data_IF_485467486756
#
_entry.id   IF_485467486756
#
_cell.length_a   1.000
_cell.length_b   1.000
_cell.length_c   1.000
_cell.angle_alpha   90.00
_cell.angle_beta   90.00
_cell.angle_gamma   90.00
#
_symmetry.space_group_name_H-M   'P 1'
#
loop_
_entity.id
_entity.type
_entity.pdbx_description
1 polymer ?
#
# COMPACT_ATOMS: atom_id res chain seq x y z
N UNK A 1 -10.86 -2.71 19.53
CA UNK A 1 -10.47 -2.87 18.69
C UNK A 1 -9.00 -2.63 18.56
N UNK A 2 -8.19 -2.15 19.97
CA UNK A 2 -7.22 -2.79 20.57
C UNK A 2 -6.87 -4.10 20.72
N UNK A 3 -7.32 -4.72 21.03
CA UNK A 3 -6.93 -6.32 21.07
C UNK A 3 -6.91 -7.02 19.61
N UNK A 4 -7.47 -6.53 18.47
CA UNK A 4 -7.28 -7.15 17.09
C UNK A 4 -6.00 -6.40 16.33
N UNK A 5 -6.04 -4.63 17.19
CA UNK A 5 -4.59 -4.22 15.88
C UNK A 5 -3.36 -5.05 17.10
N UNK A 6 -3.57 -5.39 18.26
CA UNK A 6 -2.34 -5.85 18.97
C UNK A 6 -1.73 -6.89 18.25
N UNK A 7 -2.83 -8.15 18.07
CA UNK A 7 -2.42 -9.02 17.38
C UNK A 7 -2.56 -9.37 15.41
N UNK A 8 -2.62 -8.26 15.47
CA UNK A 8 -2.72 -7.59 13.05
C UNK A 8 -1.01 -7.32 13.30
N UNK A 9 -0.68 -6.44 14.31
CA UNK A 9 1.08 -6.51 14.60
C UNK A 9 1.55 -7.65 14.92
N UNK A 10 1.14 -8.49 15.94
CA UNK A 10 2.37 -9.67 16.25
C UNK A 10 2.41 -10.45 15.06
N UNK A 11 1.37 -10.75 13.89
CA UNK A 11 0.94 -10.87 12.87
C UNK A 11 1.62 -10.48 11.59
N UNK A 12 2.11 -9.12 11.63
CA UNK A 12 3.19 -8.51 10.71
C UNK A 12 4.68 -8.98 10.91
N UNK A 13 5.29 -9.46 9.31
CA UNK A 13 6.41 -9.05 9.30
C UNK A 13 6.98 -7.61 9.68
N UNK A 14 8.70 -7.99 9.75
CA UNK A 14 9.15 -6.69 10.35
C UNK A 14 9.30 -5.14 9.27
N UNK A 15 8.83 -6.03 8.25
CA UNK A 15 9.27 -5.00 6.64
C UNK A 15 7.50 -4.72 6.61
N UNK A 16 6.74 -5.55 7.10
CA UNK A 16 5.14 -5.29 7.28
C UNK A 16 4.37 -3.87 7.76
N UNK A 17 3.14 -4.00 6.90
CA UNK A 17 2.65 -2.60 6.51
C UNK A 17 0.68 -2.61 7.35
N UNK A 18 0.32 -1.86 8.14
CA UNK A 18 -1.01 -1.98 7.86
C UNK A 18 -1.72 -0.46 7.90
N UNK A 19 -2.98 -0.76 7.04
CA UNK A 19 -3.55 0.29 6.47
C UNK A 19 -4.71 0.48 6.75
N UNK A 20 -5.33 1.06 7.75
CA UNK A 20 -6.81 1.32 8.45
C UNK A 20 -7.40 2.33 7.87
N UNK A 21 -8.71 1.82 6.81
CA UNK A 21 -9.56 3.46 6.09
C UNK A 21 -10.21 3.61 7.55
N UNK A 22 -11.11 4.43 7.69
CA UNK A 22 -11.56 5.96 8.51
C UNK A 22 -12.11 6.52 8.39
N UNK A 23 -13.37 7.10 8.55
CA UNK A 23 -14.15 8.70 8.52
C UNK A 23 -13.37 9.70 9.56
N UNK A 24 -13.67 10.38 9.41
CA UNK A 24 -13.51 12.05 10.54
C UNK A 24 -13.84 11.71 11.90
N UNK A 25 -14.88 10.57 12.29
CA UNK A 25 -15.41 10.45 13.63
C UNK A 25 -14.77 9.46 14.63
N UNK A 26 -13.72 8.85 14.10
CA UNK A 26 -13.40 8.27 14.63
C UNK A 26 -11.44 8.03 15.17
N UNK A 27 -11.20 8.90 13.30
CA UNK A 27 -9.89 9.12 13.34
C UNK A 27 -9.06 9.53 14.08
N UNK A 28 -9.03 10.21 14.93
CA UNK A 28 -8.18 10.95 15.70
C UNK A 28 -8.01 9.71 16.95
N UNK A 29 -9.22 9.22 17.59
CA UNK A 29 -8.93 7.99 18.27
C UNK A 29 -8.25 6.94 17.92
N UNK A 30 -8.54 6.45 16.58
CA UNK A 30 -7.98 5.26 16.33
C UNK A 30 -6.23 5.84 16.31
N UNK A 31 -5.75 7.14 15.44
CA UNK A 31 -4.30 7.47 15.34
C UNK A 31 -4.13 7.14 16.92
N UNK A 32 -4.59 7.78 17.89
CA UNK A 32 -3.56 7.64 19.53
C UNK A 32 -3.51 6.11 19.88
N UNK A 33 -4.42 5.20 19.42
CA UNK A 33 -4.34 3.94 19.97
C UNK A 33 -3.24 3.16 19.32
N UNK A 34 -3.73 3.07 17.76
CA UNK A 34 -2.40 2.80 16.92
C UNK A 34 -1.32 3.18 17.74
N UNK A 35 -0.68 4.62 18.07
CA UNK A 35 0.47 4.91 18.52
C UNK A 35 1.19 4.09 19.76
N UNK A 36 0.46 3.93 20.26
CA UNK A 36 0.19 3.24 21.21
C UNK A 36 1.07 1.77 20.95
N UNK A 37 0.02 1.38 20.30
CA UNK A 37 -0.15 -0.38 19.81
C UNK A 37 1.40 -0.52 18.80
N UNK A 38 1.54 0.40 17.97
CA UNK A 38 2.43 0.37 16.98
C UNK A 38 3.97 0.78 17.26
N UNK A 39 4.07 2.26 18.32
CA UNK A 39 4.74 3.11 18.22
C UNK A 39 4.78 4.27 17.52
N UNK A 40 4.65 5.75 17.97
CA UNK A 40 4.51 7.04 17.08
C UNK A 40 5.60 6.59 15.96
N UNK A 41 7.10 6.34 16.29
CA UNK A 41 7.89 6.76 15.68
C UNK A 41 8.07 5.27 14.52
N UNK A 42 6.67 4.63 14.49
CA UNK A 42 6.17 3.70 13.32
C UNK A 42 4.80 4.07 12.16
N UNK A 43 4.86 5.21 12.86
CA UNK A 43 3.86 5.71 12.04
C UNK A 43 4.79 6.33 10.72
N UNK A 44 3.36 5.81 9.82
CA UNK A 44 4.01 6.64 8.60
C UNK A 44 3.14 7.44 7.81
N UNK A 45 2.11 7.25 7.23
CA UNK A 45 1.22 8.64 6.73
C UNK A 45 -0.37 8.59 7.23
N UNK A 46 -0.57 9.49 7.56
CA UNK A 46 -2.33 9.63 7.18
C UNK A 46 -2.76 10.24 5.43
N UNK A 47 -3.18 9.21 5.38
CA UNK A 47 -3.16 9.17 3.56
C UNK A 47 -4.87 9.53 3.48
N UNK A 48 -5.01 10.67 2.60
CA UNK A 48 -6.60 11.22 2.09
C UNK A 48 -6.79 11.00 1.43
N UNK A 49 -8.03 9.88 1.19
CA UNK A 49 -9.04 9.59 -0.35
C UNK A 49 -9.78 10.53 -0.35
N UNK A 50 -9.95 10.74 -1.56
CA UNK A 50 -11.11 11.38 -2.14
C UNK A 50 -12.23 10.91 -2.67
N UNK A 51 -13.18 10.08 -1.80
CA UNK A 51 -13.52 9.32 -1.32
C UNK A 51 -15.18 9.59 -2.77
N UNK A 52 -15.60 10.93 -3.07
CA UNK A 52 -16.36 11.29 -3.43
C UNK A 52 -16.23 12.73 -4.38
N UNK A 53 -16.62 12.80 -5.40
CA UNK A 53 -16.50 14.46 -6.62
C UNK A 53 -17.34 15.13 -5.89
N UNK A 54 -18.44 15.13 -5.22
CA UNK A 54 -19.52 15.63 -4.09
C UNK A 54 -19.61 15.23 -3.17
N UNK A 55 -19.94 16.86 -1.89
CA UNK A 55 -20.53 15.90 -0.53
C UNK A 55 -22.01 15.64 -0.51
N UNK A 56 -22.14 16.00 0.35
CA UNK A 56 -23.58 15.40 1.21
C UNK A 56 -24.54 16.60 0.57
N UNK A 57 -24.07 17.49 0.99
CA UNK A 57 -24.82 18.95 0.87
C UNK A 57 -24.87 19.81 -0.26
N UNK A 58 -26.50 19.46 -1.02
CA UNK A 58 -26.47 20.08 -2.73
C UNK A 58 -27.32 21.13 -2.65
N UNK A 59 -27.97 21.42 -2.00
CA UNK A 59 -28.80 22.44 -1.74
C UNK A 59 -28.07 23.17 -0.88
N UNK A 60 -27.97 24.59 -1.66
CA UNK A 60 -27.13 25.91 -1.27
C UNK A 60 -27.56 26.74 -0.04
N UNK A 61 -29.00 26.41 0.28
CA UNK A 61 -29.60 26.97 1.21
C UNK A 61 -29.88 26.75 2.61
N UNK A 62 -29.58 25.64 2.78
CA UNK A 62 -29.19 24.97 4.18
C UNK A 62 -27.97 24.78 4.58
N UNK A 63 -26.83 25.17 3.92
CA UNK A 63 -25.26 24.78 4.54
C UNK A 63 -25.18 25.43 5.79
N UNK A 64 -25.21 24.21 6.53
CA UNK A 64 -24.32 24.54 8.08
C UNK A 64 -22.70 24.00 8.27
N UNK A 65 -22.41 23.27 7.45
CA UNK A 65 -21.26 22.68 7.07
C UNK A 65 -20.80 22.21 6.14
N UNK A 66 -19.42 22.11 5.83
CA UNK A 66 -18.71 22.06 4.96
C UNK A 66 -18.56 20.80 4.13
N UNK A 67 -18.75 20.55 2.58
CA UNK A 67 -18.67 19.11 1.95
C UNK A 67 -17.59 18.54 2.38
N UNK A 68 -17.85 17.00 2.70
CA UNK A 68 -16.36 16.38 3.42
C UNK A 68 -16.60 15.23 1.98
N UNK A 69 -15.71 15.04 1.12
CA UNK A 69 -15.33 14.36 0.66
C UNK A 69 -14.35 13.57 0.70
N UNK A 70 -13.81 13.32 1.61
CA UNK A 70 -12.58 12.99 1.84
C UNK A 70 -12.57 11.60 3.16
N UNK A 71 -11.90 10.48 3.09
CA UNK A 71 -11.76 9.93 4.05
C UNK A 71 -10.02 9.32 3.76
N UNK A 72 -9.82 8.88 5.60
CA UNK A 72 -8.62 8.25 5.99
C UNK A 72 -8.37 7.20 5.66
N UNK A 73 -7.20 7.10 5.42
CA UNK A 73 -6.52 5.66 5.92
C UNK A 73 -4.76 5.97 6.60
N UNK A 74 -5.64 4.88 8.31
CA UNK A 74 -4.41 5.72 9.01
C UNK A 74 -3.15 4.42 8.73
N UNK A 75 -1.88 4.50 8.58
CA UNK A 75 -0.94 3.68 7.91
C UNK A 75 0.56 3.63 9.03
N UNK A 76 0.83 2.26 9.41
CA UNK A 76 1.80 2.11 10.36
C UNK A 76 2.45 0.86 9.81
N UNK A 77 3.69 0.46 9.92
CA UNK A 77 4.67 -0.16 9.93
C UNK A 77 4.97 -0.60 11.33
N UNK A 78 4.98 -2.09 11.02
CA UNK A 78 5.85 -2.92 12.39
C UNK A 78 6.78 -2.24 12.55
N UNK A 79 8.25 -2.05 11.72
CA UNK A 79 9.31 -1.60 11.72
C UNK A 79 9.56 -0.87 10.83
N UNK A 80 9.31 0.94 10.99
CA UNK A 80 9.43 1.79 9.39
C UNK A 80 10.62 2.13 8.98
N UNK A 81 12.17 1.45 10.13
CA UNK A 81 12.99 1.47 9.51
C UNK A 81 13.28 0.32 8.35
N UNK A 82 13.02 -0.46 8.45
CA UNK A 82 12.96 -1.47 7.81
C UNK A 82 11.78 -2.01 6.56
N UNK A 83 10.82 -0.94 6.52
CA UNK A 83 10.05 -0.42 5.68
C UNK A 83 10.13 -0.03 4.37
N UNK A 84 10.27 -0.17 2.92
CA UNK A 84 10.50 -0.43 1.65
C UNK A 84 9.29 0.37 0.98
N UNK A 85 8.67 1.01 0.59
CA UNK A 85 7.57 0.95 -0.26
C UNK A 85 8.05 0.99 -1.77
N UNK A 86 7.43 1.05 -2.72
CA UNK A 86 7.33 1.31 -4.32
C UNK A 86 7.03 2.89 -4.13
N UNK A 87 7.45 3.40 -5.33
CA UNK A 87 7.15 4.41 -5.82
C UNK A 87 6.33 4.41 -7.46
N UNK A 88 6.26 6.23 -7.87
CA UNK A 88 5.50 6.09 -8.50
C UNK A 88 6.13 6.28 -10.05
N UNK A 89 6.44 5.49 -10.72
CA UNK A 89 7.47 5.06 -12.25
C UNK A 89 7.02 6.24 -12.95
N UNK A 90 8.50 7.04 -13.54
CA UNK A 90 7.76 7.93 -14.47
C UNK A 90 7.04 7.29 -15.81
N UNK A 91 6.30 7.92 -16.41
CA UNK A 91 5.92 7.17 -18.15
C UNK A 91 7.02 7.80 -18.90
N UNK A 92 7.48 6.50 -20.18
CA UNK A 92 8.06 6.82 -21.22
C UNK A 92 7.92 8.05 -21.44
N UNK A 93 6.90 8.41 -21.63
CA UNK A 93 6.66 9.94 -22.51
C UNK A 93 6.98 10.70 -22.23
N UNK A 94 6.73 11.29 -20.25
CA UNK A 94 7.35 11.77 -19.57
C UNK A 94 9.32 11.90 -19.44
N UNK A 95 9.79 10.77 -19.49
CA UNK A 95 10.85 10.81 -20.09
C UNK A 95 11.71 11.02 -20.85
N UNK A 96 11.28 10.77 -22.46
CA UNK A 96 11.59 11.32 -23.78
C UNK A 96 11.50 12.54 -23.75
N UNK A 97 10.30 13.14 -23.47
CA UNK A 97 10.48 15.13 -23.15
C UNK A 97 11.23 15.52 -22.21
N UNK A 98 11.95 14.76 -21.11
CA UNK A 98 12.79 15.46 -20.43
C UNK A 98 14.39 15.25 -20.34
N UNK A 99 14.67 13.96 -20.98
CA UNK A 99 16.06 13.66 -21.74
C UNK A 99 16.23 13.40 -23.18
N UNK A 100 16.52 13.91 -23.92
CA UNK A 100 16.53 13.88 -25.12
C UNK A 100 18.19 14.03 -26.31
N UNK A 101 18.94 14.29 -25.04
CA UNK A 101 20.08 14.03 -25.63
C UNK A 101 20.85 12.46 -25.67
N UNK A 102 22.29 12.92 -26.63
CA UNK A 102 22.42 11.42 -26.53
C UNK A 102 24.24 11.51 -27.02
N UNK A 103 24.69 10.43 -26.46
CA UNK A 103 26.02 10.58 -26.42
C UNK A 103 26.68 8.66 -26.44
N UNK A 104 28.19 8.59 -26.12
CA UNK A 104 28.36 7.36 -26.19
C UNK A 104 28.27 6.52 -25.05
N UNK A 105 27.88 7.10 -24.17
CA UNK A 105 26.89 6.24 -22.99
C UNK A 105 25.48 5.72 -22.91
N UNK A 106 25.09 6.23 -23.67
CA UNK A 106 23.46 5.70 -24.49
C UNK A 106 22.95 4.43 -24.17
N UNK A 107 23.38 3.70 -24.79
CA UNK A 107 23.13 2.28 -24.70
C UNK A 107 23.33 1.80 -23.22
N UNK A 108 24.19 2.46 -22.39
CA UNK A 108 23.95 1.95 -21.04
C UNK A 108 23.47 2.41 -20.26
N UNK A 109 22.94 3.92 -20.37
CA UNK A 109 22.54 4.49 -19.31
C UNK A 109 21.11 5.34 -19.70
N UNK A 110 20.65 5.51 -21.26
CA UNK A 110 19.70 6.45 -22.03
C UNK A 110 20.52 7.66 -22.08
N UNK A 111 18.77 8.28 -22.80
CA UNK A 111 18.88 9.62 -23.40
C UNK A 111 19.84 10.47 -21.82
N UNK A 112 20.47 11.64 -21.96
CA UNK A 112 21.08 12.22 -21.04
C UNK A 112 20.02 13.86 -21.25
N UNK A 113 20.19 14.80 -20.09
CA UNK A 113 19.76 16.07 -20.32
C UNK A 113 20.43 16.80 -19.61
N UNK A 114 20.65 18.11 -19.64
CA UNK A 114 21.81 18.99 -18.71
C UNK A 114 21.16 19.81 -17.80
N UNK A 115 22.14 19.55 -16.53
CA UNK A 115 21.36 20.12 -15.71
C UNK A 115 22.60 21.45 -14.93
N UNK A 116 21.64 22.56 -14.76
CA UNK A 116 22.68 23.42 -14.34
C UNK A 116 24.02 22.85 -13.27
N UNK A 117 25.48 23.13 -13.04
CA UNK A 117 26.04 22.58 -12.27
C UNK A 117 26.50 23.09 -10.86
N UNK A 118 25.82 24.19 -10.99
CA UNK A 118 25.62 25.66 -9.64
C UNK A 118 23.95 25.56 -9.34
N UNK A 119 24.25 25.57 -7.76
CA UNK A 119 23.06 25.80 -6.73
C UNK A 119 23.07 26.78 -6.02
N UNK A 120 21.80 27.22 -5.80
CA UNK A 120 21.77 28.03 -4.10
C UNK A 120 21.34 26.71 -3.18
N UNK A 121 22.28 27.08 -2.58
CA UNK A 121 22.55 26.13 -1.38
C UNK A 121 22.27 26.98 -0.05
N UNK A 122 21.52 26.44 1.20
CA UNK A 122 21.37 26.99 2.79
C UNK A 122 22.73 28.15 2.77
N UNK A 123 23.70 27.98 2.92
CA UNK A 123 24.99 28.19 3.15
C UNK A 123 25.57 28.60 1.87
N UNK A 124 26.48 29.49 1.95
CA UNK A 124 27.21 29.69 1.02
C UNK A 124 28.96 29.15 0.95
N UNK A 125 29.41 28.35 -0.30
CA UNK A 125 30.86 27.55 0.28
C UNK A 125 31.74 28.74 -0.89
N UNK A 126 32.73 29.15 -0.20
CA UNK A 126 33.86 29.85 -0.73
C UNK A 126 34.67 28.79 -1.54
N UNK A 127 34.96 27.35 -0.82
CA UNK A 127 35.42 26.17 -1.64
C UNK A 127 35.32 25.78 -2.70
N UNK A 128 33.25 26.15 -3.14
CA UNK A 128 32.67 25.90 -4.15
C UNK A 128 32.68 26.68 -5.14
N UNK A 129 33.37 27.71 -5.23
CA UNK A 129 33.23 29.17 -5.94
C UNK A 129 34.49 28.97 -7.00
N UNK A 130 35.21 28.55 -7.38
CA UNK A 130 35.97 28.51 -8.57
C UNK A 130 35.97 28.87 -9.72
N UNK A 131 36.98 29.36 -10.43
CA UNK A 131 36.90 29.48 -11.82
C UNK A 131 36.85 28.67 -12.60
N UNK A 132 36.23 28.60 -13.75
CA UNK A 132 36.28 27.34 -14.83
C UNK A 132 36.69 28.36 -15.90
N UNK A 133 37.27 27.11 -17.17
CA UNK A 133 37.75 27.55 -18.56
C UNK A 133 36.61 27.43 -19.34
N UNK A 134 36.52 28.43 -19.94
CA UNK A 134 34.95 27.94 -21.77
C UNK A 134 36.25 27.75 -22.36
N UNK A 135 35.27 26.75 -23.53
CA UNK A 135 35.85 26.02 -24.50
C UNK A 135 36.93 27.05 -25.84
N UNK A 136 36.37 28.07 -25.25
CA UNK A 136 37.03 29.24 -26.15
C UNK A 136 38.23 30.02 -25.46
N UNK A 137 38.82 29.30 -24.42
CA UNK A 137 39.68 30.03 -23.35
C UNK A 137 38.88 30.89 -22.65
N UNK A 138 38.29 31.48 -22.54
CA UNK A 138 37.35 32.51 -21.72
C UNK A 138 37.32 31.61 -19.73
N UNK A 139 38.13 32.65 -19.20
CA UNK A 139 37.52 32.17 -17.47
C UNK A 139 36.65 32.55 -17.26
N UNK A 140 35.72 32.37 -16.95
CA UNK A 140 34.47 32.39 -16.10
C UNK A 140 34.26 31.89 -14.48
N UNK A 141 33.22 32.98 -14.35
CA UNK A 141 32.65 32.34 -12.56
C UNK A 141 31.27 32.09 -13.28
N UNK A 142 30.64 31.46 -11.88
CA UNK A 142 29.03 31.52 -12.01
C UNK A 142 28.34 32.96 -12.28
N UNK A 143 27.78 33.18 -13.16
CA UNK A 143 27.68 34.36 -13.48
C UNK A 143 26.39 35.12 -12.44
N UNK A 144 25.67 34.41 -11.32
CA UNK A 144 24.72 34.75 -10.43
C UNK A 144 25.39 35.59 -9.22
N UNK A 145 27.25 34.80 -9.23
CA UNK A 145 28.09 35.64 -7.84
C UNK A 145 28.47 36.96 -8.43
N UNK A 146 28.72 36.97 -10.42
CA UNK A 146 28.99 37.96 -10.99
C UNK A 146 28.17 39.44 -10.52
N UNK A 147 26.64 39.11 -10.36
CA UNK A 147 25.98 39.96 -10.04
C UNK A 147 25.50 40.24 -8.81
N UNK A 148 25.42 39.19 -8.01
CA UNK A 148 25.07 39.14 -6.67
C UNK A 148 26.23 38.09 -5.89
N UNK A 149 27.37 38.44 -5.19
CA UNK A 149 28.64 37.77 -4.87
C UNK A 149 27.93 36.94 -3.79
N UNK A 150 28.30 35.79 -3.26
CA UNK A 150 28.36 34.65 -2.54
C UNK A 150 26.84 34.14 -2.34
N UNK A 151 26.16 34.01 -3.68
CA UNK A 151 24.68 33.48 -3.86
C UNK A 151 24.92 31.95 -4.03
N UNK A 152 25.53 31.73 -4.42
CA UNK A 152 25.84 30.04 -5.70
C UNK A 152 26.72 29.45 -5.68
N UNK A 153 26.81 28.37 -5.53
CA UNK A 153 28.11 27.26 -5.64
C UNK A 153 27.89 26.23 -6.61
N UNK A 154 29.22 25.80 -7.32
CA UNK A 154 29.16 24.36 -7.67
C UNK A 154 28.28 23.47 -7.17
N UNK A 155 27.82 22.06 -7.51
CA UNK A 155 27.61 21.26 -6.42
C UNK A 155 29.07 20.47 -6.35
N UNK A 156 29.97 20.48 -7.34
CA UNK A 156 30.81 19.50 -7.11
C UNK A 156 32.23 20.63 -6.58
N UNK A 157 33.04 20.09 -6.21
CA UNK A 157 34.68 20.34 -5.89
C UNK A 157 35.44 20.63 -7.05
N UNK A 158 36.07 21.61 -7.29
CA UNK A 158 37.04 21.51 -8.27
C UNK A 158 37.67 20.68 -8.85
N UNK A 159 38.17 19.90 -8.18
CA UNK A 159 38.80 18.10 -8.58
C UNK A 159 37.84 16.81 -8.92
N UNK A 160 36.52 17.80 -8.19
CA UNK A 160 35.77 16.55 -9.04
C UNK A 160 34.81 16.69 -10.35
N UNK A 161 35.37 18.33 -10.55
CA UNK A 161 34.85 18.44 -11.64
C UNK A 161 35.59 18.26 -12.92
N UNK A 162 36.64 18.58 -12.58
CA UNK A 162 38.09 17.98 -13.56
C UNK A 162 37.95 17.12 -13.75
N UNK A 163 37.65 15.65 -12.89
CA UNK A 163 37.62 14.06 -13.23
C UNK A 163 36.27 13.95 -13.91
N UNK A 164 35.24 14.46 -12.95
CA UNK A 164 33.75 14.09 -14.20
C UNK A 164 33.90 14.59 -15.08
N UNK A 165 34.31 15.82 -15.70
CA UNK A 165 34.61 16.69 -17.11
C UNK A 165 35.87 15.94 -18.09
N UNK A 166 36.87 15.06 -17.98
CA UNK A 166 37.49 14.09 -18.09
C UNK A 166 36.94 12.82 -18.61
N UNK A 167 36.04 12.44 -18.07
CA UNK A 167 34.77 11.69 -18.38
C UNK A 167 33.74 12.02 -19.24
N UNK A 168 33.92 13.09 -19.54
CA UNK A 168 32.40 13.87 -20.32
C UNK A 168 31.26 14.25 -19.93
N UNK A 169 31.50 13.86 -18.53
CA UNK A 169 29.97 14.65 -18.17
C UNK A 169 29.86 15.52 -17.67
N UNK A 170 30.44 17.51 -18.52
CA UNK A 170 30.19 18.41 -18.36
C UNK A 170 30.09 18.88 -19.50
N UNK A 171 29.33 19.75 -19.71
CA UNK A 171 29.29 20.67 -21.20
C UNK A 171 29.13 21.98 -20.54
N UNK A 172 30.59 23.08 -20.72
CA UNK A 172 30.47 24.43 -21.08
C UNK A 172 29.21 24.98 -22.14
N UNK A 173 28.87 25.76 -22.05
CA UNK A 173 28.10 26.57 -22.91
C UNK A 173 27.42 27.73 -23.01
N UNK A 174 27.29 28.48 -23.69
CA UNK A 174 26.55 30.30 -23.63
C UNK A 174 25.44 29.98 -23.43
N UNK A 175 24.60 30.82 -22.42
CA UNK A 175 23.39 30.65 -22.52
C UNK A 175 22.81 31.74 -23.81
N UNK A 176 21.23 32.12 -23.37
CA UNK A 176 20.91 33.21 -24.31
C UNK A 176 21.43 34.05 -24.29
N UNK A 177 21.52 34.82 -23.21
CA UNK A 177 22.53 35.62 -22.93
C UNK A 177 23.99 35.83 -23.21
N UNK A 178 24.79 35.28 -23.55
CA UNK A 178 25.78 34.94 -23.71
C UNK A 178 26.72 34.44 -22.72
N UNK A 179 26.14 34.26 -21.36
CA UNK A 179 26.93 33.83 -20.01
C UNK A 179 27.26 32.30 -20.64
N UNK A 180 28.63 32.16 -19.96
CA UNK A 180 29.07 30.95 -19.93
C UNK A 180 28.74 30.33 -18.75
N UNK A 181 28.18 29.52 -18.67
CA UNK A 181 27.54 28.42 -17.76
C UNK A 181 28.30 26.67 -17.90
N UNK A 182 28.81 26.15 -16.70
CA UNK A 182 28.86 24.49 -16.73
C UNK A 182 27.42 24.19 -16.45
N UNK A 183 27.40 22.72 -17.46
CA UNK A 183 26.16 21.70 -17.08
C UNK A 183 26.81 20.39 -16.84
N UNK A 184 26.20 19.55 -15.51
CA UNK A 184 26.61 18.39 -15.24
C UNK A 184 25.43 17.16 -16.55
N UNK A 185 25.45 16.04 -16.94
CA UNK A 185 24.81 15.40 -17.79
C UNK A 185 24.10 14.45 -16.61
N UNK A 186 23.07 14.47 -17.05
CA UNK A 186 22.10 13.96 -16.26
C UNK A 186 21.20 12.77 -16.94
N UNK A 187 21.29 11.35 -16.73
CA UNK A 187 21.06 10.29 -17.60
C UNK A 187 19.60 9.90 -17.23
N UNK A 188 19.22 9.05 -18.02
CA UNK A 188 17.94 8.58 -18.00
C UNK A 188 17.55 7.28 -16.85
N UNK A 189 18.88 6.71 -16.74
CA UNK A 189 19.12 5.14 -16.07
C UNK A 189 19.80 4.99 -15.62
N UNK A 190 20.97 6.07 -15.18
CA UNK A 190 22.12 5.98 -14.10
C UNK A 190 22.17 7.40 -13.76
N UNK A 191 22.88 7.39 -12.53
CA UNK A 191 23.52 8.61 -11.77
C UNK A 191 24.62 8.56 -11.45
N UNK A 192 25.64 9.70 -11.67
CA UNK A 192 26.87 9.90 -11.61
C UNK A 192 27.18 9.90 -9.47
N UNK A 193 27.50 8.91 -8.75
CA UNK A 193 27.87 9.01 -7.92
C UNK A 193 29.68 9.83 -7.37
N UNK A 194 29.26 11.13 -6.88
CA UNK A 194 29.97 11.86 -6.36
C UNK A 194 31.31 11.15 -5.88
N UNK A 195 30.96 10.23 -4.81
CA UNK A 195 31.77 9.90 -3.73
C UNK A 195 32.62 8.42 -4.16
N UNK A 196 31.64 7.84 -4.69
CA UNK A 196 32.48 6.40 -5.05
C UNK A 196 32.84 7.10 -6.71
N UNK A 197 32.71 7.99 -7.42
CA UNK A 197 32.98 8.28 -8.93
C UNK A 197 32.52 7.41 -9.88
N UNK A 198 31.24 6.85 -9.08
CA UNK A 198 30.56 5.64 -10.42
C UNK A 198 29.66 5.96 -10.48
N UNK A 199 28.88 4.95 -11.99
CA UNK A 199 27.71 5.22 -12.30
C UNK A 199 27.00 4.28 -11.34
N UNK A 200 26.08 5.06 -10.57
CA UNK A 200 24.94 3.99 -10.29
C UNK A 200 23.77 3.88 -10.90
N UNK A 201 23.32 2.43 -11.84
CA UNK A 201 21.66 2.49 -12.31
C UNK A 201 20.50 3.20 -11.14
N UNK A 202 19.69 4.17 -11.97
CA UNK A 202 18.80 4.30 -10.97
C UNK A 202 17.42 4.26 -12.19
N UNK A 203 16.32 3.60 -11.41
CA UNK A 203 14.35 4.17 -11.33
C UNK A 203 14.33 5.33 -11.18
N UNK A 204 13.52 6.01 -12.49
CA UNK A 204 12.68 7.39 -12.78
C UNK A 204 11.56 7.36 -11.83
N UNK A 205 11.31 8.45 -10.68
CA UNK A 205 9.65 8.01 -10.47
C UNK A 205 10.22 8.79 -8.91
N UNK A 206 9.20 9.10 -8.34
CA UNK A 206 9.01 10.04 -7.17
C UNK A 206 8.16 9.27 -6.28
N UNK A 207 8.19 8.99 -4.86
CA UNK A 207 7.61 8.72 -3.73
C UNK A 207 6.77 9.17 -3.76
N UNK A 208 5.20 8.30 -3.25
CA UNK A 208 3.95 8.64 -3.25
C UNK A 208 3.58 9.72 -2.33
N UNK A 209 2.77 10.31 -2.85
CA UNK A 209 2.16 11.47 -1.69
C UNK A 209 1.11 10.65 -0.92
N UNK A 210 0.89 11.36 0.53
CA UNK A 210 -0.36 10.76 1.22
C UNK A 210 -1.59 11.29 0.74
N UNK A 211 -1.89 12.01 -0.60
CA UNK A 211 -3.36 11.91 -1.43
C UNK A 211 -3.82 10.95 -2.46
N UNK A 212 -4.83 10.71 -2.32
CA UNK A 212 -5.24 9.71 -3.45
C UNK A 212 -6.29 10.21 -4.02
N UNK A 213 -5.74 10.98 -5.03
CA UNK A 213 -6.12 11.96 -5.86
C UNK A 213 -6.15 11.96 -6.76
N UNK A 214 -7.02 12.43 -8.30
CA UNK A 214 -6.60 12.38 -9.92
C UNK A 214 -5.65 13.46 -10.23
N UNK A 215 -4.53 13.20 -11.23
CA UNK A 215 -3.64 14.11 -11.46
C UNK A 215 -2.80 13.79 -10.02
N UNK A 216 -2.28 13.03 -9.58
CA UNK A 216 -1.51 12.79 -8.15
C UNK A 216 -1.00 11.23 -8.60
N UNK A 217 0.08 10.58 -7.94
CA UNK A 217 0.85 9.19 -8.26
C UNK A 217 0.35 8.93 -9.14
N UNK A 218 0.28 9.50 -10.57
CA UNK A 218 -0.21 8.75 -11.68
C UNK A 218 -1.79 8.40 -12.13
N UNK A 219 -2.24 8.68 -11.04
CA UNK A 219 -3.62 8.36 -10.93
C UNK A 219 -4.21 9.24 -12.05
N UNK A 220 -5.02 8.92 -12.87
CA UNK A 220 -5.65 10.21 -14.21
C UNK A 220 -7.11 9.87 -13.41
N UNK A 221 -7.98 9.39 -12.93
CA UNK A 221 -9.12 9.37 -12.24
C UNK A 221 -9.38 9.26 -10.93
N UNK A 222 -10.08 10.22 -10.54
CA UNK A 222 -10.33 9.71 -8.81
C UNK A 222 -10.87 8.47 -8.52
N UNK A 223 -10.53 7.42 -7.59
CA UNK A 223 -11.11 5.97 -7.34
C UNK A 223 -12.20 6.45 -6.08
N UNK A 224 -13.49 6.38 -6.21
CA UNK A 224 -14.48 6.82 -5.76
C UNK A 224 -15.12 5.99 -5.03
N UNK A 225 -16.04 6.00 -4.18
CA UNK A 225 -17.30 4.62 -3.51
C UNK A 225 -17.86 3.88 -4.13
N UNK A 226 -18.21 5.18 -5.35
CA UNK A 226 -19.37 4.83 -5.78
C UNK A 226 -18.95 3.41 -6.87
N UNK A 227 -18.12 3.69 -7.47
CA UNK A 227 -16.73 2.37 -7.90
C UNK A 227 -17.29 1.15 -7.47
N UNK A 228 -17.21 1.28 -5.88
CA UNK A 228 -17.53 -0.18 -5.07
C UNK A 228 -18.71 -0.57 -5.34
N UNK A 229 -19.49 0.52 -5.15
CA UNK A 229 -21.05 0.15 -5.74
C UNK A 229 -21.30 -0.51 -6.98
N UNK A 230 -21.10 -0.01 -7.93
CA UNK A 230 -21.29 -0.27 -9.26
C UNK A 230 -20.37 -1.43 -9.82
N UNK A 231 -19.16 -2.14 -8.78
CA UNK A 231 -18.21 -3.15 -9.17
C UNK A 231 -19.59 -4.17 -8.38
N UNK A 232 -20.34 -4.00 -7.06
CA UNK A 232 -20.85 -4.63 -6.23
C UNK A 232 -22.47 -5.16 -6.66
N UNK A 233 -23.00 -4.01 -8.03
CA UNK A 233 -24.13 -4.84 -8.78
C UNK A 233 -23.78 -5.18 -9.89
N UNK A 234 -22.79 -5.38 -10.61
CA UNK A 234 -22.06 -5.77 -11.51
C UNK A 234 -21.88 -7.28 -11.36
N UNK A 235 -21.76 -7.73 -10.24
CA UNK A 235 -21.43 -9.72 -9.72
C UNK A 235 -22.90 -9.50 -9.17
N UNK A 236 -23.64 -8.95 -8.32
CA UNK A 236 -25.01 -9.79 -7.91
C UNK A 236 -26.09 -9.05 -8.44
N UNK A 237 -26.18 -8.05 -9.38
CA UNK A 237 -27.62 -7.20 -9.98
C UNK A 237 -28.33 -6.70 -9.55
N UNK A 238 -27.97 -6.68 -7.83
CA UNK A 238 -28.83 -5.86 -6.96
C UNK A 238 -27.79 -5.74 -5.76
N UNK A 239 -28.04 -5.04 -4.78
CA UNK A 239 -27.32 -3.83 -3.99
C UNK A 239 -27.66 -4.94 -2.59
N UNK A 240 -26.26 -5.90 -2.58
CA UNK A 240 -26.40 -6.50 -1.73
C UNK A 240 -25.46 -6.37 -0.46
N UNK A 241 -24.97 -5.45 -0.66
CA UNK A 241 -23.62 -4.46 0.10
C UNK A 241 -24.17 -2.76 0.16
N UNK A 242 -23.88 -2.59 0.97
CA UNK A 242 -24.27 -0.84 0.95
C UNK A 242 -22.96 -0.06 0.45
N UNK A 243 -21.67 -0.45 1.44
CA UNK A 243 -20.41 0.79 1.19
C UNK A 243 -19.43 -0.92 1.07
N UNK A 244 -19.15 -1.18 -0.17
CA UNK A 244 -18.26 -1.83 -0.26
C UNK A 244 -16.95 -0.75 -0.84
N UNK A 245 -15.60 -1.37 -0.39
CA UNK A 245 -14.52 -0.31 -0.47
C UNK A 245 -14.27 -0.38 -2.27
N UNK A 246 -13.93 0.40 -3.15
CA UNK A 246 -12.97 -0.26 -4.42
C UNK A 246 -12.37 -0.88 -4.77
N UNK A 247 -12.52 -1.81 -5.69
CA UNK A 247 -11.12 -2.56 -5.69
C UNK A 247 -9.79 -1.93 -5.96
N UNK A 248 -10.03 -0.74 -7.22
CA UNK A 248 -8.97 -0.05 -7.39
C UNK A 248 -8.36 0.51 -6.34
N UNK A 249 -8.88 1.21 -5.08
CA UNK A 249 -8.16 1.75 -4.11
C UNK A 249 -7.20 0.43 -3.35
N UNK A 250 -7.90 -0.34 -2.80
CA UNK A 250 -7.11 -1.51 -2.30
C UNK A 250 -5.90 -2.26 -3.63
N UNK A 251 -6.55 -2.08 -4.64
CA UNK A 251 -5.26 -2.77 -5.89
C UNK A 251 -4.19 -1.55 -5.68
N UNK A 252 -4.42 -0.02 -5.52
CA UNK A 252 -3.38 1.38 -5.16
C UNK A 252 -2.55 0.89 -3.92
N UNK A 253 -3.48 0.67 -2.87
CA UNK A 253 -2.74 0.35 -1.72
C UNK A 253 -1.69 -0.63 -1.56
N UNK A 254 -2.13 -1.88 -2.19
CA UNK A 254 -1.18 -2.93 -2.11
C UNK A 254 0.22 -2.95 -3.25
N UNK A 255 -0.13 -2.13 -4.26
CA UNK A 255 1.06 -1.86 -5.39
C UNK A 255 1.43 -0.79 -4.44
N UNK A 256 1.24 0.05 -3.78
CA UNK A 256 2.14 1.39 -3.33
C UNK A 256 2.94 1.04 -1.43
N UNK A 257 2.37 0.10 -1.63
CA UNK A 257 3.19 -1.86 0.04
C UNK A 257 4.10 -1.67 -0.04
N UNK A 258 4.55 -2.28 -1.28
CA UNK A 258 5.51 -2.92 -1.76
C UNK A 258 6.02 -3.45 -3.45
N UNK A 259 6.80 -3.19 -4.22
CA UNK A 259 7.32 -3.46 -5.61
C UNK A 259 6.85 -5.24 -5.70
N UNK A 260 7.13 -6.37 -4.55
CA UNK A 260 7.34 -7.47 -3.98
C UNK A 260 5.76 -8.19 -4.61
N UNK A 261 5.75 -8.82 -5.68
CA UNK A 261 4.84 -9.56 -6.37
C UNK A 261 4.13 -10.82 -5.49
N UNK A 262 4.68 -11.33 -4.11
CA UNK A 262 4.46 -12.56 -3.30
C UNK A 262 4.44 -12.23 -2.43
N UNK A 263 3.92 -11.51 -1.53
CA UNK A 263 3.19 -11.03 -0.16
C UNK A 263 2.15 -11.58 0.02
N UNK A 264 1.88 -11.61 1.28
CA UNK A 264 0.99 -12.50 2.03
C UNK A 264 -0.22 -10.90 2.37
N UNK A 265 -1.35 -10.60 1.99
CA UNK A 265 -2.85 -9.80 2.57
C UNK A 265 -3.50 -9.98 3.79
N UNK A 266 -3.98 -9.72 4.72
CA UNK A 266 -4.83 -10.16 5.98
C UNK A 266 -5.42 -8.95 5.82
N UNK A 267 -6.36 -9.24 5.41
CA UNK A 267 -8.21 -8.09 6.14
C UNK A 267 -8.40 -8.78 6.65
N UNK A 268 -9.09 -8.60 8.59
CA UNK A 268 -9.91 -9.07 9.41
C UNK A 268 -10.96 -8.25 9.65
N UNK A 269 -11.54 -7.18 8.54
CA UNK A 269 -12.56 -6.72 8.50
C UNK A 269 -13.28 -6.43 6.80
N UNK A 270 -13.25 -8.32 6.13
CA UNK A 270 -13.55 -8.56 4.81
C UNK A 270 -14.57 -7.65 4.30
N UNK A 271 -15.86 -7.55 4.91
CA UNK A 271 -16.79 -6.96 4.37
C UNK A 271 -17.30 -7.67 3.39
N UNK A 272 -17.73 -6.91 2.07
CA UNK A 272 -17.95 -7.22 0.93
C UNK A 272 -16.72 -8.11 -0.15
N UNK A 273 -16.05 -8.60 0.48
CA UNK A 273 -14.89 -9.40 -0.16
C UNK A 273 -13.69 -8.68 -1.14
N UNK A 274 -13.73 -7.42 -0.96
CA UNK A 274 -13.05 -6.10 -1.56
C UNK A 274 -11.80 -6.62 -1.80
N UNK A 275 -10.73 -7.03 -1.08
CA UNK A 275 -9.35 -7.06 -1.06
C UNK A 275 -9.15 -8.34 -1.86
N UNK A 276 -9.83 -9.58 -1.15
CA UNK A 276 -9.46 -10.75 -1.77
C UNK A 276 -9.37 -10.62 -3.42
N UNK A 277 -10.27 -9.92 -4.28
CA UNK A 277 -10.72 -9.34 -5.73
C UNK A 277 -9.80 -8.61 -5.86
N UNK A 278 -9.59 -7.45 -5.32
CA UNK A 278 -8.30 -6.55 -5.61
C UNK A 278 -6.65 -7.87 -5.69
N UNK A 279 -6.50 -8.73 -4.66
CA UNK A 279 -5.28 -9.54 -4.73
C UNK A 279 -5.52 -10.32 -6.27
N UNK A 280 -6.27 -11.14 -6.82
CA UNK A 280 -6.67 -11.77 -7.81
C UNK A 280 -6.52 -11.00 -9.11
N UNK A 281 -7.05 -9.45 -8.97
CA UNK A 281 -6.92 -8.82 -10.35
C UNK A 281 -5.40 -8.80 -10.60
N UNK A 282 -4.38 -8.34 -8.87
CA UNK A 282 -3.41 -7.90 -9.40
C UNK A 282 -2.45 -9.23 -9.40
N UNK A 283 -2.84 -10.12 -9.34
CA UNK A 283 -1.81 -11.15 -10.14
C UNK A 283 -2.01 -11.82 -10.84
N UNK A 284 -3.08 -11.64 -12.09
CA UNK A 284 -4.08 -11.45 -13.10
C UNK A 284 -3.09 -10.71 -14.39
N UNK A 285 -3.04 -9.32 -13.34
CA UNK A 285 -2.63 -7.97 -13.99
C UNK A 285 -0.80 -8.52 -14.65
N UNK A 286 -0.45 -8.90 -13.43
CA UNK A 286 0.86 -8.80 -13.26
C UNK A 286 2.03 -9.62 -13.10
N UNK A 287 1.38 -11.13 -13.08
CA UNK A 287 1.84 -11.65 -12.99
C UNK A 287 1.57 -12.33 -11.58
N UNK A 288 1.72 -12.00 -10.80
CA UNK A 288 1.88 -12.04 -9.17
C UNK A 288 1.76 -13.57 -8.61
N UNK A 289 2.25 -13.62 -6.91
CA UNK A 289 1.88 -14.68 -6.60
C UNK A 289 0.74 -14.27 -4.85
N UNK A 290 0.81 -13.12 -5.42
CA UNK A 290 0.19 -12.96 -4.00
C UNK A 290 -0.91 -13.32 -3.00
N UNK A 291 -1.15 -13.86 -1.76
CA UNK A 291 -2.20 -14.92 -1.51
C UNK A 291 -2.78 -13.83 -0.40
N UNK A 292 -4.04 -13.93 -0.22
CA UNK A 292 -4.82 -13.34 0.85
C UNK A 292 -5.51 -14.44 2.02
N UNK A 293 -5.53 -13.78 2.81
CA UNK A 293 -6.68 -14.27 3.92
C UNK A 293 -7.57 -13.28 4.44
N UNK A 294 -9.10 -13.87 4.28
CA UNK A 294 -10.40 -12.56 4.89
C UNK A 294 -10.85 -13.64 6.29
N UNK A 295 -11.32 -12.39 7.16
CA UNK A 295 -11.77 -13.05 8.06
C UNK A 295 -13.38 -12.21 8.28
N UNK A 296 -14.33 -12.57 9.05
CA UNK A 296 -15.43 -11.88 8.53
C UNK A 296 -16.49 -12.28 9.86
N UNK A 297 -16.62 -11.77 10.55
CA UNK A 297 -17.83 -12.46 11.92
C UNK A 297 -19.13 -13.19 11.15
N UNK A 298 -19.44 -12.80 9.73
CA UNK A 298 -20.55 -13.36 9.11
C UNK A 298 -22.02 -12.48 9.72
N UNK A 299 -21.91 -11.61 10.28
CA UNK A 299 -23.30 -10.99 10.85
C UNK A 299 -23.83 -10.97 10.00
N UNK A 300 -25.32 -10.67 10.05
CA UNK A 300 -26.27 -10.83 8.90
C UNK A 300 -25.90 -11.57 7.67
N UNK A 301 -25.17 -12.77 7.92
CA UNK A 301 -25.12 -13.79 7.39
C UNK A 301 -23.67 -13.03 5.69
N UNK A 302 -23.64 -11.61 6.04
CA UNK A 302 -22.27 -10.94 5.15
C UNK A 302 -21.52 -12.19 4.19
N UNK A 303 -20.60 -12.70 5.14
CA UNK A 303 -19.87 -13.55 5.23
C UNK A 303 -19.80 -14.95 4.42
N UNK A 304 -20.88 -15.16 4.33
CA UNK A 304 -21.95 -16.03 3.53
C UNK A 304 -22.14 -15.88 1.81
N UNK A 305 -23.09 -14.58 2.05
CA UNK A 305 -24.24 -14.19 0.95
C UNK A 305 -23.76 -13.01 0.45
N UNK A 306 -22.85 -12.70 0.98
CA UNK A 306 -21.82 -11.33 0.41
C UNK A 306 -20.60 -11.65 -0.38
N UNK A 307 -19.40 -11.88 1.34
CA UNK A 307 -17.88 -11.94 0.96
C UNK A 307 -17.68 -13.53 -0.22
N UNK A 308 -18.35 -14.66 0.44
CA UNK A 308 -18.27 -15.86 -0.48
C UNK A 308 -18.60 -15.61 -1.52
N UNK A 309 -20.03 -15.68 -1.93
CA UNK A 309 -20.84 -15.49 -2.99
C UNK A 309 -20.14 -14.72 -3.81
N UNK A 310 -19.51 -13.69 -3.58
CA UNK A 310 -19.15 -12.43 -4.60
C UNK A 310 -17.60 -13.03 -5.32
N UNK A 311 -16.39 -14.03 -4.28
CA UNK A 311 -15.16 -14.67 -4.53
C UNK A 311 -15.63 -15.77 -5.41
N UNK A 312 -16.74 -16.30 -5.21
CA UNK A 312 -17.04 -17.73 -6.07
C UNK A 312 -17.66 -17.31 -7.49
N UNK A 313 -18.31 -16.13 -7.32
CA UNK A 313 -18.73 -15.89 -8.72
C UNK A 313 -17.77 -15.25 -9.72
N UNK A 314 -16.55 -14.27 -9.37
CA UNK A 314 -15.74 -13.83 -9.47
C UNK A 314 -14.62 -14.79 -9.98
N UNK A 315 -14.51 -16.11 -9.13
CA UNK A 315 -13.37 -16.74 -9.49
C UNK A 315 -13.70 -18.13 -10.09
N UNK A 316 -15.20 -19.11 -10.14
CA UNK A 316 -15.44 -19.46 -10.81
C UNK A 316 -16.35 -18.94 -12.49
N UNK A 317 -16.76 -17.82 -12.46
CA UNK A 317 -17.84 -17.13 -13.35
C UNK A 317 -18.80 -17.29 -12.96
N UNK A 318 -19.17 -18.24 -12.02
CA UNK A 318 -20.61 -18.43 -11.61
C UNK A 318 -21.17 -18.06 -10.35
N UNK A 319 -22.57 -17.90 -10.08
CA UNK A 319 -22.56 -17.98 -8.59
C UNK A 319 -23.08 -19.54 -7.87
N UNK A 320 -22.92 -19.43 -6.57
CA UNK A 320 -23.12 -20.83 -6.26
C UNK A 320 -24.23 -21.81 -6.35
N UNK A 321 -25.60 -20.88 -7.15
CA UNK A 321 -26.70 -21.57 -7.55
C UNK A 321 -26.20 -21.84 -8.73
N UNK A 322 -25.47 -21.78 -9.63
CA UNK A 322 -24.66 -21.91 -10.94
C UNK A 322 -25.46 -20.80 -11.84
N UNK A 323 -26.24 -19.72 -11.39
CA UNK A 323 -26.45 -18.22 -12.55
C UNK A 323 -25.27 -18.10 -12.81
N UNK A 324 -24.96 -17.39 -14.16
CA UNK A 324 -23.98 -17.25 -14.78
C UNK A 324 -24.64 -15.59 -15.91
N UNK A 325 -26.11 -14.95 -15.29
CA UNK A 325 -26.28 -13.98 -15.96
C UNK A 325 -25.96 -12.87 -15.21
N UNK A 326 -24.79 -12.36 -14.83
CA UNK A 326 -24.75 -11.14 -14.16
C UNK A 326 -23.50 -10.57 -15.28
N UNK A 327 -23.17 -8.90 -15.49
CA UNK A 327 -22.81 -8.13 -16.05
C UNK A 327 -20.78 -8.19 -15.91
N UNK A 328 -20.31 -8.49 -14.60
CA UNK A 328 -18.97 -8.85 -14.78
C UNK A 328 -18.20 -9.84 -15.68
N UNK A 329 -19.12 -10.89 -15.71
CA UNK A 329 -18.25 -11.96 -16.50
C UNK A 329 -18.62 -11.49 -18.35
N UNK A 330 -19.34 -10.97 -18.37
CA UNK A 330 -19.15 -10.14 -19.71
C UNK A 330 -18.18 -9.87 -20.23
N UNK A 331 -17.02 -8.79 -19.39
CA UNK A 331 -15.58 -7.44 -19.31
C UNK A 331 -14.68 -8.98 -18.99
N UNK A 332 -15.33 -9.52 -17.90
CA UNK A 332 -13.86 -10.42 -17.43
C UNK A 332 -14.47 -11.70 -17.63
N UNK A 333 -13.19 -12.83 -17.41
CA UNK A 333 -12.74 -14.26 -17.29
C UNK A 333 -12.78 -14.45 -16.12
N UNK A 334 -13.18 -15.63 -15.72
CA UNK A 334 -12.86 -16.05 -14.09
C UNK A 334 -11.47 -16.39 -13.60
N UNK A 335 -11.32 -16.07 -12.67
CA UNK A 335 -9.92 -16.55 -11.85
C UNK A 335 -9.18 -17.43 -12.01
N UNK A 336 -10.40 -18.82 -11.39
CA UNK A 336 -10.14 -20.10 -11.45
C UNK A 336 -9.07 -20.59 -10.00
N UNK A 337 -9.38 -19.54 -9.21
CA UNK A 337 -8.34 -19.99 -8.35
C UNK A 337 -8.78 -20.84 -7.49
N UNK A 338 -7.61 -21.66 -6.41
CA UNK A 338 -8.13 -22.28 -4.79
C UNK A 338 -9.06 -21.28 -3.86
N UNK A 339 -9.95 -21.75 -3.90
CA UNK A 339 -10.56 -20.73 -2.92
C UNK A 339 -11.66 -21.18 -1.53
N UNK A 340 -10.29 -21.73 -0.81
CA UNK A 340 -10.57 -22.43 0.64
C UNK A 340 -11.48 -21.59 1.96
N UNK A 341 -12.36 -22.30 2.75
CA UNK A 341 -13.09 -21.58 3.54
C UNK A 341 -13.67 -22.06 4.26
N UNK A 342 -13.33 -21.94 5.71
CA UNK A 342 -13.73 -22.05 7.21
C UNK A 342 -14.49 -22.00 7.52
N UNK A 343 -15.31 -22.46 8.65
CA UNK A 343 -16.28 -21.81 9.46
C UNK A 343 -15.91 -22.26 10.77
N UNK A 344 -15.94 -20.92 11.58
CA UNK A 344 -15.13 -21.25 12.81
C UNK A 344 -16.64 -21.32 13.54
N UNK A 345 -16.89 -22.36 14.31
CA UNK A 345 -17.75 -23.08 15.22
C UNK A 345 -17.29 -22.67 16.80
N UNK A 346 -18.26 -21.76 17.32
CA UNK A 346 -17.96 -21.12 19.06
C UNK A 346 -18.76 -22.23 19.79
N UNK A 347 -18.86 -22.39 20.99
CA UNK A 347 -19.88 -23.37 21.76
C UNK A 347 -19.36 -22.79 23.38
N UNK A 348 -20.68 -22.25 24.12
CA UNK A 348 -20.51 -21.89 25.23
C UNK A 348 -19.90 -23.25 26.41
N UNK A 349 -18.74 -23.26 26.57
CA UNK A 349 -18.28 -23.62 27.99
C UNK A 349 -18.86 -23.63 29.39
N UNK A 350 -19.87 -22.42 29.06
CA UNK A 350 -20.71 -22.60 30.62
C UNK A 350 -21.33 -24.33 30.95
N UNK A 351 -21.40 -24.88 30.16
CA UNK A 351 -22.10 -26.05 29.98
C UNK A 351 -21.21 -26.62 31.07
N UNK A 352 -20.22 -26.65 31.02
CA UNK A 352 -19.18 -27.34 32.10
C UNK A 352 -19.23 -26.69 33.44
N UNK A 353 -20.57 -25.75 33.70
CA UNK A 353 -20.19 -25.58 35.78
C UNK A 353 -19.79 -26.61 36.27
N UNK A 354 -19.44 -26.11 37.52
CA UNK A 354 -18.82 -27.16 38.80
C UNK A 354 -20.21 -28.00 39.06
N UNK A 355 -21.52 -28.01 39.32
CA UNK A 355 -22.59 -28.60 39.29
C UNK A 355 -23.13 -29.87 38.54
N UNK A 356 -21.92 -30.18 37.19
CA UNK A 356 -22.52 -31.14 36.48
C UNK A 356 -21.33 -32.42 36.84
N UNK A 357 -22.39 -33.75 36.64
CA UNK A 357 -21.58 -35.23 37.11
C UNK A 357 -21.09 -35.10 36.12
N UNK A 358 -19.69 -36.32 36.11
CA UNK A 358 -18.69 -37.00 35.00
C UNK A 358 -19.73 -37.17 33.66
N UNK A 359 -20.39 -38.13 34.05
CA UNK A 359 -21.93 -38.55 33.44
C UNK A 359 -22.22 -37.77 32.09
N UNK A 360 -22.60 -36.69 32.89
CA UNK A 360 -23.60 -35.67 32.32
C UNK A 360 -22.37 -34.63 31.30
N UNK A 361 -21.30 -34.58 31.90
CA UNK A 361 -19.93 -33.89 31.44
C UNK A 361 -19.53 -34.88 30.16
N UNK A 362 -19.48 -36.05 29.99
CA UNK A 362 -19.17 -36.82 29.24
C UNK A 362 -20.24 -36.86 28.01
N UNK A 363 -21.62 -36.68 27.84
CA UNK A 363 -22.85 -36.65 27.20
C UNK A 363 -22.58 -35.28 26.62
N UNK A 364 -22.57 -34.36 27.55
CA UNK A 364 -22.58 -33.16 26.96
C UNK A 364 -21.25 -33.09 25.53
N UNK A 365 -19.93 -33.44 26.25
CA UNK A 365 -19.21 -33.03 25.39
C UNK A 365 -18.96 -34.28 24.05
N UNK A 366 -19.43 -35.19 23.93
CA UNK A 366 -20.14 -36.16 23.16
C UNK A 366 -20.93 -35.86 22.09
N UNK A 367 -21.96 -34.83 22.84
CA UNK A 367 -23.13 -33.90 22.04
C UNK A 367 -22.16 -32.69 20.75
N UNK A 368 -21.28 -32.34 21.82
CA UNK A 368 -20.88 -30.96 21.02
C UNK A 368 -19.49 -31.33 19.93
N UNK A 369 -19.18 -33.07 20.37
CA UNK A 369 -18.07 -33.54 18.61
C UNK A 369 -19.23 -33.81 18.17
N UNK A 370 -20.00 -34.20 18.12
CA UNK A 370 -20.96 -34.41 16.71
C UNK A 370 -21.81 -32.91 16.42
N UNK A 371 -21.77 -32.37 17.30
CA UNK A 371 -21.90 -30.98 16.33
C UNK A 371 -20.80 -30.31 15.71
N UNK A 372 -19.70 -30.59 16.33
CA UNK A 372 -18.58 -29.70 15.39
C UNK A 372 -18.20 -30.98 14.30
N UNK A 373 -19.39 -31.57 13.82
CA UNK A 373 -19.19 -32.84 12.54
C UNK A 373 -18.19 -33.54 12.98
N UNK A 374 -17.31 -34.12 13.75
CA UNK A 374 -16.55 -35.11 14.20
C UNK A 374 -16.66 -36.17 14.56
N UNK A 375 -17.53 -36.83 13.10
CA UNK A 375 -18.13 -38.43 13.06
C UNK A 375 -17.17 -39.43 13.68
N UNK A 376 -16.22 -39.37 14.32
CA UNK A 376 -15.18 -40.31 14.81
C UNK A 376 -15.93 -41.25 15.65
N UNK A 377 -16.27 -42.09 15.13
CA UNK A 377 -16.48 -43.33 15.22
C UNK A 377 -15.48 -44.45 16.17
N UNK A 378 -15.23 -43.68 17.23
CA UNK A 378 -14.36 -44.42 18.02
C UNK A 378 -14.80 -44.79 19.46
N UNK A 379 -15.10 -45.69 19.67
CA UNK A 379 -15.79 -46.38 21.01
C UNK A 379 -15.09 -45.81 22.29
N UNK A 380 -14.03 -45.34 21.94
CA UNK A 380 -13.52 -44.75 23.23
C UNK A 380 -12.86 -43.93 23.13
N UNK A 381 -14.21 -42.88 23.53
CA UNK A 381 -13.51 -41.36 24.13
C UNK A 381 -12.86 -41.91 25.36
N UNK A 382 -11.67 -41.73 25.84
CA UNK A 382 -10.91 -42.36 26.85
C UNK A 382 -11.16 -41.19 27.74
N UNK A 383 -11.19 -42.27 29.21
CA UNK A 383 -11.97 -41.14 30.22
C UNK A 383 -10.68 -40.38 30.82
N UNK A 384 -9.50 -40.63 30.03
CA UNK A 384 -8.37 -40.06 30.60
C UNK A 384 -8.79 -38.24 29.92
N UNK A 385 -9.47 -38.09 28.78
CA UNK A 385 -9.70 -36.96 28.23
C UNK A 385 -11.09 -35.83 29.17
N UNK A 386 -12.12 -36.99 29.12
CA UNK A 386 -12.74 -36.53 30.53
C UNK A 386 -12.11 -36.16 31.57
N UNK A 387 -11.02 -36.50 32.60
CA UNK A 387 -10.09 -36.31 33.23
C UNK A 387 -9.76 -35.18 33.15
N UNK A 388 -8.84 -34.75 31.73
CA UNK A 388 -8.70 -33.33 31.69
C UNK A 388 -9.40 -32.51 31.52
N UNK A 389 -10.55 -32.49 31.03
CA UNK A 389 -11.46 -31.70 30.84
C UNK A 389 -12.06 -31.33 32.01
N UNK A 390 -12.22 -32.16 33.37
CA UNK A 390 -12.75 -31.87 34.72
C UNK A 390 -11.11 -31.03 35.42
N UNK A 391 -10.19 -31.13 35.14
CA UNK A 391 -9.14 -30.77 35.66
C UNK A 391 -9.23 -29.23 35.24
N UNK A 392 -9.77 -29.14 34.35
CA UNK A 392 -10.08 -27.35 34.03
C UNK A 392 -11.31 -26.70 34.54
N UNK A 393 -11.79 -27.50 35.51
CA UNK A 393 -12.74 -26.93 36.85
C UNK A 393 -12.18 -25.62 37.64
N UNK A 394 -12.41 -24.52 37.60
CA UNK A 394 -12.04 -23.73 38.48
C UNK A 394 -11.77 -24.13 39.89
N UNK A 395 -10.57 -24.47 40.66
CA UNK A 395 -10.26 -24.53 41.73
C UNK A 395 -10.44 -23.90 43.07
N UNK A 396 -11.68 -24.28 43.67
CA UNK A 396 -11.79 -23.60 44.57
C UNK A 396 -11.00 -23.69 45.28
N UNK A 397 -9.84 -23.16 46.14
CA UNK A 397 -9.41 -23.57 47.59
C UNK A 397 -10.49 -23.39 48.26
N UNK A 398 -11.07 -24.76 49.31
CA UNK A 398 -11.80 -24.64 50.27
C UNK A 398 -10.98 -23.85 51.35
N UNK A 399 -11.36 -23.05 52.28
CA UNK A 399 -10.90 -22.53 53.59
C UNK A 399 -11.34 -23.46 54.37
#
# INVERSE_FOLDING_TARGET
>A
MNERLKLARDLLKEDGIIFVSIDDNQQAYLKVLMDEIFGEENFVANIVWRKSSIGSHKDIKDIKTVNVVNEYIVTYAKKKTKLRFDYVRHSQEKLDKEYNLKDDNFEQYGYYRLERLAYKGLDYQASLDYELEAPDGTKFRIYQNIKKPQTMCYIWSKELFDYANSLNLVEIKKTQQGNWVAYKKVYQYAKFDARTKQFILVEKGVPFTNMIIANQNNLHLNILTEQGSKEMTSIFKDKMFDYPKPVELVKYLIKMASSKKDIRILDFFAGSGTTAQAVLELNKEDGGRRSFVLVTNNENNIGQNVTYERLYRINKGQGTKGQKDFEWIKKNEAFDTNLNVFWSKTYNTSLLNNDITNQELKDKFKKLLKEFGIHKNKSKVKDSVLKTLSSLRPYKEEN
#
